data_IF_860275582242
#
_entry.id   IF_860275582242
#
_cell.length_a   1.000
_cell.length_b   1.000
_cell.length_c   1.000
_cell.angle_alpha   90.00
_cell.angle_beta   90.00
_cell.angle_gamma   90.00
#
_symmetry.space_group_name_H-M   'P 1'
#
loop_
_entity.id
_entity.type
_entity.pdbx_description
1 polymer ?
#
# COMPACT_ATOMS: atom_id res chain seq x y z
N UNK A 1 -15.19 5.73 1.94
CA UNK A 1 -16.24 6.52 1.70
C UNK A 1 -15.74 7.74 1.31
N UNK A 2 -16.57 8.32 0.03
CA UNK A 2 -15.97 9.15 -0.34
C UNK A 2 -16.34 10.68 0.23
N UNK A 3 -15.44 11.37 0.14
CA UNK A 3 -15.90 13.09 0.53
C UNK A 3 -15.94 14.44 0.04
N UNK A 4 -16.28 15.16 0.50
CA UNK A 4 -16.66 16.06 -0.38
C UNK A 4 -15.34 17.11 -0.18
N UNK A 5 -14.83 17.76 -1.01
CA UNK A 5 -13.55 19.00 -0.85
C UNK A 5 -13.72 19.60 0.11
N UNK A 6 -14.91 20.29 0.87
CA UNK A 6 -15.22 20.83 1.92
C UNK A 6 -15.31 19.88 3.35
N UNK A 7 -15.73 19.15 2.94
CA UNK A 7 -16.14 18.08 4.18
C UNK A 7 -13.96 18.05 4.31
N UNK A 8 -13.57 17.96 3.67
CA UNK A 8 -12.12 17.34 3.78
C UNK A 8 -11.09 19.03 4.61
N UNK A 9 -11.66 19.79 4.11
CA UNK A 9 -11.17 21.18 4.85
C UNK A 9 -11.54 21.17 6.07
N UNK A 10 -12.94 20.86 6.05
CA UNK A 10 -13.49 20.75 7.66
C UNK A 10 -12.87 20.02 8.35
N UNK A 11 -12.06 19.04 8.29
CA UNK A 11 -11.42 18.01 8.85
C UNK A 11 -10.56 18.79 10.00
N UNK A 12 -9.72 19.45 8.96
CA UNK A 12 -8.04 20.55 9.42
C UNK A 12 -8.68 21.78 9.83
N UNK A 13 -9.58 22.15 9.73
CA UNK A 13 -10.28 23.20 10.20
C UNK A 13 -10.67 23.36 12.25
N UNK A 14 -11.15 22.52 12.33
CA UNK A 14 -12.34 21.85 13.18
C UNK A 14 -11.42 20.75 14.39
N UNK A 15 -10.16 20.38 13.88
CA UNK A 15 -9.36 19.38 14.47
C UNK A 15 -7.85 19.41 14.29
N UNK A 16 -7.17 18.83 15.29
CA UNK A 16 -6.03 19.37 15.55
C UNK A 16 -5.38 17.80 15.15
N UNK A 17 -4.85 17.92 13.97
CA UNK A 17 -4.24 16.25 12.88
C UNK A 17 -2.99 16.62 12.87
N UNK A 18 -2.39 15.52 13.77
CA UNK A 18 -1.19 15.05 14.23
C UNK A 18 -0.30 14.57 12.90
N UNK A 19 -1.07 13.58 12.49
CA UNK A 19 -0.30 13.10 11.15
C UNK A 19 -1.53 12.77 10.43
N UNK A 20 -1.23 12.92 8.91
CA UNK A 20 -1.69 12.55 8.03
C UNK A 20 -0.90 11.75 6.66
N UNK A 21 -1.80 10.54 6.37
CA UNK A 21 -1.81 9.55 5.42
C UNK A 21 -2.34 9.86 3.75
N UNK A 22 -1.65 10.21 2.92
CA UNK A 22 -2.30 10.52 1.41
C UNK A 22 -2.02 9.35 0.92
N UNK A 23 -2.97 8.46 0.33
CA UNK A 23 -2.63 7.73 -0.72
C UNK A 23 -3.17 8.15 -2.05
N UNK A 24 -1.63 8.44 -2.56
CA UNK A 24 -2.14 8.53 -4.51
C UNK A 24 -2.34 7.93 -4.90
N UNK A 25 -3.67 7.58 -5.61
CA UNK A 25 -3.94 6.25 -6.85
C UNK A 25 -3.82 7.07 -8.05
N UNK A 26 -2.52 6.66 -8.55
CA UNK A 26 -2.69 7.33 -10.00
C UNK A 26 -3.05 7.25 -11.21
N UNK A 27 -3.45 5.56 -11.12
CA UNK A 27 -3.75 5.30 -12.58
C UNK A 27 -4.90 4.08 -11.73
N UNK A 28 -5.66 3.15 -13.11
CA UNK A 28 -6.38 2.10 -12.68
C UNK A 28 -5.37 0.62 -13.30
N UNK A 29 -4.45 1.27 -14.16
CA UNK A 29 -3.95 0.22 -15.23
C UNK A 29 -2.79 -0.03 -14.21
N UNK A 30 -2.77 -1.71 -14.67
CA UNK A 30 -1.58 -2.22 -13.84
C UNK A 30 -1.07 -3.54 -15.18
N UNK A 31 0.34 -3.84 -15.27
CA UNK A 31 0.66 -5.04 -15.94
C UNK A 31 0.56 -6.15 -15.10
N UNK A 32 -0.13 -6.33 -14.36
CA UNK A 32 -0.26 -7.62 -13.43
C UNK A 32 -1.70 -8.00 -13.52
N UNK A 33 -1.70 -9.17 -13.29
CA UNK A 33 -3.38 -9.49 -12.70
C UNK A 33 -3.09 -10.53 -11.47
N UNK A 34 -2.62 -9.89 -10.37
CA UNK A 34 -2.66 -10.80 -9.42
C UNK A 34 -3.95 -11.36 -8.64
N UNK A 35 -3.13 -12.28 -8.14
CA UNK A 35 -4.73 -13.86 -7.03
C UNK A 35 -5.02 -12.86 -6.52
N UNK A 36 -4.28 -11.81 -5.62
CA UNK A 36 -4.71 -11.12 -4.23
C UNK A 36 -4.65 -9.92 -4.52
N UNK A 37 -5.06 -9.16 -5.53
CA UNK A 37 -5.14 -8.46 -5.85
C UNK A 37 -6.55 -7.50 -5.32
N UNK A 38 -6.23 -6.62 -4.05
CA UNK A 38 -7.64 -5.83 -3.14
C UNK A 38 -8.11 -4.46 -4.64
N UNK A 39 -7.25 -4.45 -5.19
CA UNK A 39 -8.17 -3.44 -6.37
C UNK A 39 -8.76 -4.80 -7.47
N UNK A 40 -8.45 -5.27 -7.68
CA UNK A 40 -9.11 -6.39 -8.80
C UNK A 40 -10.28 -6.87 -7.97
N UNK A 41 -10.29 -7.04 -6.82
CA UNK A 41 -11.58 -7.26 -6.14
C UNK A 41 -12.90 -6.50 -6.54
N UNK A 42 -12.65 -5.19 -6.37
CA UNK A 42 -13.18 -3.60 -6.10
C UNK A 42 -13.66 -3.47 -7.73
N UNK A 43 -12.00 -3.54 -8.57
CA UNK A 43 -12.67 -3.03 -10.01
C UNK A 43 -13.21 -3.80 -10.84
N UNK A 44 -13.29 -5.53 -10.77
CA UNK A 44 -13.50 -6.22 -12.16
C UNK A 44 -14.95 -7.14 -11.40
N UNK A 45 -15.60 -7.06 -10.74
CA UNK A 45 -16.73 -7.78 -10.03
C UNK A 45 -17.76 -6.70 -11.17
N UNK A 46 -18.84 -8.31 -12.00
CA UNK A 46 -20.02 -7.97 -12.45
C UNK A 46 -20.68 -6.61 -11.60
N UNK A 47 -20.93 -7.37 -10.50
CA UNK A 47 -21.82 -6.23 -9.59
C UNK A 47 -21.33 -5.23 -9.67
N UNK A 48 -20.28 -4.87 -9.61
CA UNK A 48 -19.95 -3.16 -9.58
C UNK A 48 -20.43 -2.53 -11.39
N UNK A 49 -19.94 -3.11 -11.97
CA UNK A 49 -20.34 -2.89 -13.39
C UNK A 49 -21.65 -2.05 -13.94
N UNK A 50 -22.96 -3.43 -12.70
CA UNK A 50 -24.13 -3.15 -12.48
C UNK A 50 -24.77 -2.27 -11.68
N UNK A 51 -24.07 -1.85 -10.97
CA UNK A 51 -24.59 -0.84 -9.94
C UNK A 51 -23.50 0.35 -10.23
N UNK A 52 -22.76 0.93 -11.48
CA UNK A 52 -22.27 1.90 -11.68
C UNK A 52 -23.32 2.83 -13.25
N UNK A 53 -23.81 1.02 -13.52
CA UNK A 53 -25.07 1.86 -14.99
C UNK A 53 -26.41 1.79 -13.98
N UNK A 54 -26.76 1.34 -12.36
CA UNK A 54 -27.95 1.85 -12.35
C UNK A 54 -28.00 2.97 -11.19
N UNK A 55 -27.20 3.47 -10.83
CA UNK A 55 -26.47 4.55 -10.16
C UNK A 55 -25.71 5.47 -11.03
N UNK A 56 -26.27 6.42 -11.05
CA UNK A 56 -25.54 7.60 -11.23
C UNK A 56 -24.41 8.84 -10.56
N UNK A 57 -24.09 7.70 -9.55
CA UNK A 57 -22.67 7.70 -8.71
C UNK A 57 -22.17 6.84 -8.40
N UNK A 58 -21.14 5.90 -8.58
CA UNK A 58 -20.76 4.83 -8.06
C UNK A 58 -20.29 5.17 -6.43
N UNK A 59 -21.16 4.33 -5.60
CA UNK A 59 -20.57 4.37 -4.36
C UNK A 59 -19.31 3.30 -3.92
N UNK A 60 -19.17 2.65 -5.09
CA UNK A 60 -17.37 1.66 -4.37
C UNK A 60 -16.27 2.42 -5.40
N UNK A 61 -15.28 3.64 -4.21
CA UNK A 61 -14.03 3.87 -4.24
C UNK A 61 -13.19 3.37 -5.34
N UNK A 62 -13.66 2.16 -6.33
CA UNK A 62 -12.57 2.01 -7.42
C UNK A 62 -13.47 1.14 -8.67
N UNK A 63 -14.60 1.35 -8.82
CA UNK A 63 -15.06 0.62 -9.72
C UNK A 63 -15.36 1.17 -11.23
N UNK A 64 -15.18 2.54 -11.21
CA UNK A 64 -15.46 2.93 -12.38
C UNK A 64 -13.79 3.61 -13.11
N UNK A 65 -13.50 3.05 -14.17
CA UNK A 65 -12.49 3.41 -15.49
C UNK A 65 -12.50 5.13 -15.73
N UNK A 66 -12.85 6.11 -14.81
CA UNK A 66 -12.84 7.38 -14.61
C UNK A 66 -11.44 7.65 -14.27
N UNK A 67 -11.20 8.06 -14.91
CA UNK A 67 -9.61 8.87 -14.66
C UNK A 67 -10.12 10.42 -15.30
N UNK A 68 -10.10 11.42 -14.27
CA UNK A 68 -9.84 12.63 -14.42
C UNK A 68 -8.88 13.19 -15.84
N UNK A 69 -9.13 14.01 -16.45
CA UNK A 69 -8.18 14.33 -17.35
C UNK A 69 -7.06 15.20 -16.34
N UNK A 70 -5.73 15.36 -16.61
CA UNK A 70 -4.34 15.12 -16.24
C UNK A 70 -4.84 16.56 -15.18
N UNK A 71 -5.46 17.68 -16.14
CA UNK A 71 -5.23 19.09 -15.27
C UNK A 71 -6.39 18.94 -14.01
N UNK A 72 -7.18 18.36 -14.58
CA UNK A 72 -8.46 18.54 -13.01
C UNK A 72 -8.02 17.65 -12.38
N UNK A 73 -7.29 16.48 -11.97
CA UNK A 73 -6.33 15.47 -10.95
C UNK A 73 -5.18 16.22 -10.44
N UNK A 74 -4.72 17.11 -11.07
CA UNK A 74 -3.04 18.05 -10.49
C UNK A 74 -3.76 19.13 -10.16
N UNK A 75 -5.10 19.71 -10.22
CA UNK A 75 -5.68 20.89 -9.51
C UNK A 75 -6.01 20.30 -8.15
N UNK A 76 -7.00 19.30 -8.38
CA UNK A 76 -7.36 18.77 -7.21
C UNK A 76 -6.14 18.12 -6.33
N UNK A 77 -5.22 17.69 -6.20
CA UNK A 77 -4.04 16.97 -5.74
C UNK A 77 -3.73 18.79 -5.12
N UNK A 78 -3.37 19.68 -6.04
CA UNK A 78 -3.09 20.80 -5.38
C UNK A 78 -3.48 21.20 -4.29
N UNK A 79 -5.31 21.35 -4.63
CA UNK A 79 -6.49 22.12 -3.81
C UNK A 79 -6.08 21.17 -2.42
N UNK A 80 -6.12 19.28 -2.16
CA UNK A 80 -5.79 19.03 -1.40
C UNK A 80 -4.04 18.96 -0.39
N UNK A 81 -3.29 19.49 -1.35
CA UNK A 81 -1.85 19.58 -0.59
C UNK A 81 -2.06 20.70 0.46
N UNK A 82 -2.40 21.95 0.00
CA UNK A 82 -2.50 23.02 0.52
C UNK A 82 -3.75 23.24 1.93
N UNK A 83 -4.69 22.22 1.59
CA UNK A 83 -5.44 22.03 2.72
C UNK A 83 -4.59 21.16 4.13
N UNK A 84 -3.70 20.85 3.50
CA UNK A 84 -3.02 19.38 4.68
C UNK A 84 -2.34 20.24 5.66
N UNK A 85 -2.18 20.50 7.31
CA UNK A 85 -1.90 20.76 8.10
C UNK A 85 -2.05 20.19 9.09
N UNK A 86 -0.67 19.32 8.53
CA UNK A 86 -0.37 18.42 9.72
C UNK A 86 1.78 18.00 9.69
N UNK A 87 2.04 18.29 10.97
CA UNK A 87 3.39 18.29 11.22
C UNK A 87 3.68 17.02 10.37
N UNK A 88 3.60 16.16 10.42
CA UNK A 88 3.83 14.46 9.81
C UNK A 88 2.41 14.44 8.70
N UNK A 89 4.06 13.93 7.53
CA UNK A 89 2.76 13.33 6.19
C UNK A 89 3.08 12.57 5.94
N UNK A 90 2.87 11.40 5.60
CA UNK A 90 3.10 10.05 4.55
C UNK A 90 2.15 10.49 3.36
N UNK A 91 3.15 9.87 2.70
CA UNK A 91 2.50 10.27 1.20
C UNK A 91 2.48 8.71 0.32
N UNK A 92 1.73 8.29 0.03
CA UNK A 92 1.92 6.46 -0.52
C UNK A 92 1.36 6.69 -2.28
N UNK A 93 2.29 6.77 -2.85
CA UNK A 93 2.25 6.74 -4.11
C UNK A 93 1.64 4.92 -5.02
N UNK A 94 0.71 4.85 -5.37
CA UNK A 94 0.23 3.96 -5.62
C UNK A 94 -0.80 4.01 -6.66
N UNK A 95 -1.56 2.52 -6.84
CA UNK A 95 -2.03 2.37 -8.20
C UNK A 95 -2.98 0.96 -8.32
N UNK A 96 -2.77 0.87 -9.98
CA UNK A 96 -2.63 -0.91 -10.17
C UNK A 96 -1.00 -0.72 -10.83
N UNK A 97 -0.16 -0.13 -11.34
CA UNK A 97 1.04 -0.04 -11.15
C UNK A 97 1.33 1.52 -11.31
N UNK A 98 2.26 1.78 -10.31
CA UNK A 98 2.38 3.50 -10.42
C UNK A 98 3.48 4.41 -11.19
N UNK A 99 4.02 3.12 -12.10
CA UNK A 99 5.78 3.28 -12.31
C UNK A 99 5.17 3.54 -14.09
N UNK A 100 3.89 3.03 -14.50
CA UNK A 100 3.40 2.94 -16.03
C UNK A 100 2.47 3.89 -15.79
N UNK A 101 2.66 4.71 -14.61
CA UNK A 101 1.23 6.33 -15.06
C UNK A 101 2.43 7.17 -15.39
N UNK A 102 1.95 8.07 -16.78
CA UNK A 102 2.40 9.16 -16.93
C UNK A 102 2.71 10.20 -15.78
N UNK A 103 1.33 10.58 -15.05
CA UNK A 103 1.10 10.83 -13.56
C UNK A 103 2.36 10.98 -12.96
N UNK A 104 3.56 9.85 -12.38
CA UNK A 104 4.42 9.68 -11.83
C UNK A 104 5.27 10.75 -11.55
N UNK A 105 5.65 11.42 -12.46
CA UNK A 105 6.64 11.94 -12.27
C UNK A 105 6.08 13.84 -12.19
N UNK A 106 4.64 13.81 -12.94
CA UNK A 106 4.00 15.89 -12.58
C UNK A 106 3.62 15.14 -11.04
N UNK A 107 3.21 14.56 -10.60
CA UNK A 107 2.80 14.22 -9.42
C UNK A 107 3.56 14.77 -8.06
N UNK A 108 4.76 14.01 -8.39
CA UNK A 108 6.29 14.16 -7.71
C UNK A 108 6.48 15.91 -7.25
N UNK A 109 6.40 16.29 -8.74
CA UNK A 109 7.32 17.92 -9.04
C UNK A 109 6.12 19.02 -8.36
N UNK A 110 4.57 18.52 -8.13
CA UNK A 110 3.55 18.98 -7.70
C UNK A 110 3.62 18.78 -6.09
N UNK A 111 4.20 17.77 -5.51
CA UNK A 111 4.20 17.72 -3.59
C UNK A 111 5.09 18.26 -3.51
N UNK A 112 6.35 18.55 -3.96
CA UNK A 112 7.54 19.47 -3.93
C UNK A 112 7.49 21.05 -3.79
N UNK A 113 6.16 21.72 -3.95
CA UNK A 113 5.68 22.79 -3.89
C UNK A 113 5.37 22.29 -2.71
N UNK A 114 5.03 22.17 -1.79
CA UNK A 114 4.47 21.95 -0.67
C UNK A 114 5.98 21.69 0.40
N UNK A 115 5.75 22.38 1.36
CA UNK A 115 6.63 22.37 2.36
C UNK A 115 6.00 21.27 3.41
N UNK A 116 6.50 20.17 3.51
CA UNK A 116 5.85 19.52 4.72
C UNK A 116 7.36 19.10 5.05
N UNK A 117 7.38 19.57 6.56
CA UNK A 117 8.76 19.26 7.72
C UNK A 117 9.13 17.81 7.39
N UNK A 118 8.32 17.29 8.23
CA UNK A 118 8.62 15.57 8.24
C UNK A 118 7.74 14.69 6.92
N UNK A 119 8.11 14.92 6.16
CA UNK A 119 7.17 14.21 4.89
C UNK A 119 8.12 13.01 4.76
N UNK A 120 6.90 11.94 4.18
CA UNK A 120 7.54 10.64 3.70
C UNK A 120 7.28 10.11 2.61
N UNK A 121 8.07 10.48 1.76
CA UNK A 121 7.35 9.13 0.65
C UNK A 121 7.70 8.07 -0.05
N UNK A 122 6.62 7.11 0.11
CA UNK A 122 6.43 5.88 -0.51
C UNK A 122 5.67 5.59 -1.65
N UNK A 123 6.39 4.48 -2.59
CA UNK A 123 6.03 3.90 -3.80
C UNK A 123 5.86 2.36 -3.41
N UNK A 124 4.56 2.30 -3.95
CA UNK A 124 4.09 0.80 -3.52
C UNK A 124 3.89 0.33 -5.50
N UNK A 125 4.76 -0.67 -5.73
CA UNK A 125 5.41 -1.08 -6.94
C UNK A 125 5.41 -2.56 -7.30
N UNK A 126 5.24 -3.12 -8.28
CA UNK A 126 5.53 -4.56 -8.89
C UNK A 126 7.05 -4.52 -9.50
N UNK A 127 7.66 -3.45 -9.51
CA UNK A 127 8.64 -3.14 -10.09
C UNK A 127 9.11 -2.49 -11.83
N UNK A 128 7.92 -2.88 -12.32
CA UNK A 128 8.04 -2.84 -13.80
C UNK A 128 8.79 -1.86 -14.48
N UNK A 129 8.99 -0.48 -13.82
CA UNK A 129 10.14 0.38 -14.28
C UNK A 129 11.09 1.08 -13.84
N UNK A 130 11.20 0.27 -12.49
CA UNK A 130 12.47 0.89 -11.72
C UNK A 130 13.98 0.79 -11.89
N UNK A 131 13.93 0.37 -13.32
CA UNK A 131 15.15 0.70 -14.32
C UNK A 131 15.29 1.38 -15.03
N UNK A 132 13.63 2.16 -15.07
CA UNK A 132 13.75 3.47 -16.47
C UNK A 132 14.26 4.48 -16.64
N UNK A 133 15.10 5.50 -16.74
CA UNK A 133 16.03 6.36 -16.35
C UNK A 133 15.19 7.46 -15.98
N UNK A 134 14.17 8.54 -15.80
CA UNK A 134 13.16 9.25 -15.66
C UNK A 134 12.55 8.62 -14.15
N UNK A 135 12.27 7.87 -14.05
CA UNK A 135 11.55 7.11 -12.99
C UNK A 135 12.63 6.87 -11.98
N UNK A 136 14.04 6.40 -11.88
CA UNK A 136 15.04 5.97 -11.27
C UNK A 136 15.56 7.82 -10.72
N UNK A 137 15.65 8.75 -11.57
CA UNK A 137 15.70 9.51 -11.07
C UNK A 137 15.35 10.51 -10.10
N UNK A 138 13.50 10.34 -10.53
CA UNK A 138 12.73 11.06 -9.60
C UNK A 138 12.86 10.59 -8.35
N UNK A 139 12.83 8.91 -8.59
CA UNK A 139 13.03 8.00 -6.94
C UNK A 139 14.48 8.27 -6.41
N UNK A 140 15.35 8.97 -6.93
CA UNK A 140 16.32 9.15 -5.98
C UNK A 140 16.47 10.76 -5.86
N UNK A 141 15.93 11.77 -6.65
CA UNK A 141 15.55 13.24 -6.64
C UNK A 141 14.71 13.71 -5.01
N UNK A 142 13.61 12.58 -5.30
CA UNK A 142 12.87 12.73 -4.14
C UNK A 142 12.73 12.05 -3.32
N UNK A 143 13.93 11.30 -2.72
CA UNK A 143 13.80 10.33 -1.48
C UNK A 143 12.82 9.42 -1.74
N UNK A 144 12.42 8.85 -2.47
CA UNK A 144 11.16 8.38 -2.53
C UNK A 144 11.97 6.49 -1.90
N UNK A 145 10.73 6.14 -0.57
CA UNK A 145 11.37 4.94 -0.22
C UNK A 145 10.30 3.78 -1.47
N UNK A 146 11.29 2.76 -1.72
CA UNK A 146 10.67 1.52 -2.51
C UNK A 146 10.06 0.63 -1.95
N UNK A 147 8.73 0.46 -2.16
CA UNK A 147 8.10 -0.91 -1.82
C UNK A 147 8.00 -1.60 -2.78
N UNK A 148 8.80 -2.64 -3.05
CA UNK A 148 8.93 -3.47 -4.11
C UNK A 148 8.24 -4.87 -3.53
N UNK A 149 6.52 -5.08 -4.25
CA UNK A 149 5.87 -6.31 -3.80
C UNK A 149 6.40 -7.48 -4.73
N UNK A 150 6.40 -8.33 -3.22
CA UNK A 150 6.90 -9.93 -3.96
C UNK A 150 6.07 -10.54 -2.75
N UNK A 151 5.80 -12.40 -3.08
CA UNK A 151 4.85 -12.81 -2.43
C UNK A 151 5.44 -14.08 -2.15
N UNK A 152 6.76 -14.06 -2.59
CA UNK A 152 7.78 -15.41 -2.13
C UNK A 152 9.27 -15.16 -2.76
N UNK A 153 10.25 -15.76 -2.22
CA UNK A 153 11.35 -16.12 -2.46
C UNK A 153 11.84 -16.19 -3.96
N UNK A 154 10.76 -16.96 -4.37
CA UNK A 154 11.01 -18.09 -5.49
C UNK A 154 10.03 -16.95 -6.69
N UNK A 155 10.99 -16.74 -7.84
CA UNK A 155 10.28 -16.15 -9.07
C UNK A 155 9.24 -17.05 -9.79
N UNK A 156 10.16 -18.02 -9.92
CA UNK A 156 8.46 -19.03 -10.64
C UNK A 156 6.90 -19.00 -9.56
N UNK A 157 7.07 -18.55 -8.23
CA UNK A 157 6.54 -18.71 -7.26
C UNK A 157 5.31 -17.08 -7.25
N UNK A 158 6.28 -16.04 -7.88
CA UNK A 158 6.17 -15.02 -7.91
C UNK A 158 5.38 -15.21 -9.13
N UNK A 159 5.53 -14.98 -10.28
CA UNK A 159 5.51 -14.80 -11.71
C UNK A 159 3.89 -16.07 -11.80
N UNK A 160 3.82 -16.66 -10.96
CA UNK A 160 2.46 -17.82 -10.67
C UNK A 160 1.46 -16.80 -9.97
N UNK A 161 1.89 -15.80 -9.12
CA UNK A 161 1.01 -14.94 -8.09
C UNK A 161 0.34 -13.75 -8.79
N UNK A 162 1.45 -13.16 -9.46
CA UNK A 162 1.29 -11.97 -10.33
C UNK A 162 0.57 -12.40 -11.60
N UNK A 163 0.46 -13.50 -12.02
CA UNK A 163 -0.20 -13.52 -13.06
C UNK A 163 0.58 -12.80 -14.46
N UNK A 164 1.90 -12.48 -14.31
CA UNK A 164 2.39 -12.27 -15.31
C UNK A 164 3.03 -12.90 -16.64
N UNK A 165 3.08 -12.58 -18.30
CA UNK A 165 3.58 -13.89 -18.64
C UNK A 165 5.41 -13.95 -18.71
N UNK A 166 5.99 -12.70 -18.07
CA UNK A 166 7.58 -12.45 -17.39
C UNK A 166 7.46 -11.77 -16.63
N UNK A 167 8.55 -12.29 -15.33
CA UNK A 167 8.39 -11.05 -13.90
C UNK A 167 9.22 -9.87 -14.46
N UNK A 168 8.85 -8.83 -14.34
CA UNK A 168 8.96 -7.27 -14.52
C UNK A 168 10.52 -7.20 -13.59
N UNK A 169 10.51 -7.87 -12.77
CA UNK A 169 11.41 -7.81 -11.34
C UNK A 169 11.84 -9.26 -11.07
N UNK A 170 12.89 -9.63 -10.96
CA UNK A 170 13.48 -11.26 -11.18
C UNK A 170 14.53 -10.91 -9.77
N UNK A 171 15.19 -11.58 -8.62
CA UNK A 171 15.89 -11.56 -7.96
C UNK A 171 16.73 -10.84 -8.34
N UNK A 172 17.34 -11.72 -9.65
CA UNK A 172 18.84 -10.78 -10.08
C UNK A 172 19.03 -9.24 -10.49
N UNK A 173 17.41 -9.25 -10.87
CA UNK A 173 17.12 -7.80 -10.78
C UNK A 173 16.86 -6.60 -9.59
N UNK A 174 16.42 -7.66 -8.61
CA UNK A 174 16.52 -7.19 -7.05
C UNK A 174 17.82 -7.05 -6.82
N UNK A 175 18.69 -7.69 -6.89
CA UNK A 175 20.32 -7.17 -6.61
C UNK A 175 20.63 -6.26 -7.49
N UNK A 176 20.15 -5.81 -8.72
CA UNK A 176 20.63 -4.94 -9.45
C UNK A 176 20.25 -3.37 -9.18
N UNK A 177 18.99 -3.44 -8.20
CA UNK A 177 18.02 -2.78 -8.01
C UNK A 177 18.43 -2.09 -6.58
N UNK A 178 19.01 -2.95 -5.43
CA UNK A 178 19.86 -2.85 -4.12
C UNK A 178 21.13 -2.05 -4.36
N UNK A 179 21.94 -2.45 -5.83
CA UNK A 179 23.12 -1.30 -5.61
C UNK A 179 22.68 -0.24 -6.46
N UNK A 180 21.29 0.40 -7.01
CA UNK A 180 21.18 1.33 -7.49
C UNK A 180 20.37 2.55 -6.93
N UNK A 181 19.77 1.54 -5.55
CA UNK A 181 18.62 2.55 -4.68
C UNK A 181 19.30 2.62 -3.30
N UNK A 182 19.96 1.45 -2.78
CA UNK A 182 20.31 1.13 -1.53
C UNK A 182 19.12 1.22 -0.58
N UNK A 183 19.14 2.20 0.76
CA UNK A 183 18.26 2.13 1.90
C UNK A 183 16.92 2.62 1.39
N UNK A 184 16.96 3.23 -0.02
CA UNK A 184 15.36 3.59 -0.85
C UNK A 184 14.46 2.33 -0.85
N UNK A 185 15.05 1.02 -1.38
CA UNK A 185 14.58 -0.21 -1.92
C UNK A 185 14.41 -1.57 -0.50
N UNK A 186 12.34 -1.42 -0.16
CA UNK A 186 12.57 -2.21 0.57
C UNK A 186 11.39 -3.04 -0.23
N UNK A 187 11.03 -4.79 0.32
CA UNK A 187 10.62 -5.56 -0.21
C UNK A 187 9.09 -5.87 0.47
N UNK A 188 7.90 -6.07 0.04
CA UNK A 188 6.52 -5.71 0.81
C UNK A 188 6.06 -7.30 0.13
N UNK A 189 5.70 -7.67 1.03
CA UNK A 189 5.44 -9.12 1.18
C UNK A 189 3.86 -9.24 1.84
N UNK A 190 3.13 -9.59 1.14
CA UNK A 190 1.59 -9.87 1.30
C UNK A 190 1.51 -11.64 2.13
N UNK A 191 1.24 -11.27 3.25
CA UNK A 191 1.69 -13.05 3.84
C UNK A 191 0.36 -13.90 3.22
N UNK A 192 0.51 -14.65 2.53
CA UNK A 192 -0.19 -15.99 1.88
C UNK A 192 -0.26 -17.34 2.15
N UNK A 193 -0.48 -17.92 3.31
CA UNK A 193 -0.08 -19.36 3.41
C UNK A 193 0.75 -20.36 2.72
N UNK A 194 0.94 -20.53 1.46
CA UNK A 194 1.19 -21.50 0.47
C UNK A 194 2.78 -21.12 0.27
N UNK A 195 3.05 -19.64 0.60
CA UNK A 195 4.58 -19.29 0.65
C UNK A 195 5.09 -18.56 1.11
N UNK A 196 4.13 -18.76 3.11
CA UNK A 196 4.52 -18.07 4.35
C UNK A 196 3.83 -19.29 5.03
N UNK A 197 3.76 -20.09 5.72
CA UNK A 197 3.10 -21.16 6.15
C UNK A 197 3.47 -21.00 7.59
N UNK A 198 4.74 -20.52 8.28
CA UNK A 198 5.46 -20.59 9.24
C UNK A 198 6.44 -19.74 9.64
N UNK A 199 6.87 -19.45 11.13
CA UNK A 199 8.07 -18.38 11.47
C UNK A 199 8.97 -18.79 10.79
N UNK A 200 9.59 -20.02 10.36
CA UNK A 200 10.59 -20.17 9.62
C UNK A 200 10.51 -19.52 8.40
N UNK A 201 9.56 -19.91 7.15
CA UNK A 201 9.37 -19.77 6.29
C UNK A 201 9.47 -18.02 6.26
N UNK A 202 8.68 -17.16 7.18
CA UNK A 202 8.73 -16.06 7.17
C UNK A 202 10.68 -14.99 7.42
N UNK A 203 11.32 -16.14 8.53
CA UNK A 203 12.55 -15.81 8.50
C UNK A 203 13.77 -16.37 7.58
N UNK A 204 13.13 -17.30 6.81
CA UNK A 204 13.99 -17.34 5.23
C UNK A 204 13.17 -16.50 4.35
N UNK A 205 12.63 -15.86 4.05
CA UNK A 205 12.25 -14.42 3.36
C UNK A 205 13.00 -13.30 3.94
N UNK A 206 13.53 -13.45 5.26
CA UNK A 206 13.95 -12.11 5.38
C UNK A 206 15.79 -12.11 5.25
N UNK A 207 16.08 -13.24 5.72
CA UNK A 207 17.27 -13.58 4.40
C UNK A 207 17.64 -14.03 3.56
N UNK A 208 16.35 -14.38 2.72
CA UNK A 208 16.59 -14.09 1.31
C UNK A 208 16.53 -12.57 0.61
N UNK A 209 16.11 -11.61 1.49
CA UNK A 209 15.68 -10.26 1.31
C UNK A 209 17.33 -9.57 1.43
N UNK A 210 18.12 -10.27 2.51
CA UNK A 210 19.16 -9.83 3.11
C UNK A 210 20.60 -10.06 2.02
N UNK A 211 19.96 -11.27 1.56
CA UNK A 211 21.16 -11.56 0.67
C UNK A 211 21.11 -10.95 -0.87
N UNK A 212 19.59 -10.67 -0.87
CA UNK A 212 19.39 -9.71 -2.31
C UNK A 212 20.23 -8.59 -2.10
N UNK A 213 20.53 -7.91 -0.75
CA UNK A 213 21.25 -7.06 -1.10
C UNK A 213 19.96 -5.52 -0.24
N UNK A 214 18.69 -6.20 0.33
CA UNK A 214 17.65 -5.74 0.47
C UNK A 214 17.66 -5.86 1.99
N UNK A 215 17.81 -4.20 2.94
CA UNK A 215 17.63 -4.73 4.35
C UNK A 215 16.25 -4.18 5.39
N UNK A 216 15.67 -3.61 4.59
CA UNK A 216 14.31 -3.44 4.59
C UNK A 216 13.15 -4.40 4.01
N UNK A 217 12.37 -4.80 4.98
CA UNK A 217 11.30 -6.11 4.21
C UNK A 217 9.79 -5.73 5.55
N UNK A 218 9.03 -5.74 4.52
CA UNK A 218 7.34 -5.72 5.93
C UNK A 218 6.14 -6.72 4.92
N UNK A 219 6.01 -7.10 5.85
CA UNK A 219 5.09 -8.39 5.76
C UNK A 219 3.37 -7.45 6.18
N UNK A 220 2.64 -8.05 5.39
CA UNK A 220 1.45 -7.70 5.35
C UNK A 220 0.25 -8.62 5.49
N UNK A 221 -0.37 -8.41 6.95
CA UNK A 221 -1.58 -9.59 6.74
C UNK A 221 -2.18 -9.24 5.65
N UNK A 222 -3.06 -9.96 5.22
CA UNK A 222 -4.20 -9.88 4.09
C UNK A 222 -5.76 -9.80 4.81
N UNK A 223 -5.53 -8.30 4.28
CA UNK A 223 -7.12 -7.46 4.78
C UNK A 223 -7.93 -8.12 4.33
N UNK A 224 -8.90 -9.01 4.39
CA UNK A 224 -9.97 -9.66 4.01
C UNK A 224 -11.48 -8.43 4.14
N UNK A 225 -12.18 -7.64 3.30
CA UNK A 225 -12.84 -6.93 3.53
C UNK A 225 -14.16 -7.82 3.36
N UNK A 226 -14.89 -7.80 4.87
CA UNK A 226 -15.81 -8.84 4.51
C UNK A 226 -16.98 -7.82 3.88
N UNK A 227 -16.92 -6.63 4.26
CA UNK A 227 -18.02 -5.88 3.40
C UNK A 227 -18.66 -5.80 2.06
N UNK A 228 -17.31 -7.14 1.27
CA UNK A 228 -17.58 -7.21 -0.12
C UNK A 228 -18.03 -8.32 -0.42
N UNK A 229 -18.40 -9.32 0.24
CA UNK A 229 -18.94 -10.65 0.49
C UNK A 229 -20.39 -10.77 -0.44
N UNK A 230 -20.52 -10.07 -1.05
CA UNK A 230 -21.33 -10.16 -2.20
C UNK A 230 -20.91 -10.16 -3.84
N UNK A 231 -19.65 -9.77 -3.91
CA UNK A 231 -19.12 -9.36 -4.55
C UNK A 231 -18.21 -10.68 -6.12
N UNK A 232 -17.25 -11.03 -5.07
CA UNK A 232 -16.56 -11.37 -5.83
C UNK A 232 -15.62 -13.43 -5.45
N UNK A 233 -16.58 -13.88 -4.79
CA UNK A 233 -16.58 -15.63 -4.49
C UNK A 233 -15.03 -15.76 -4.76
N UNK A 234 -14.39 -15.55 -6.09
CA UNK A 234 -13.14 -16.74 -6.25
C UNK A 234 -12.21 -16.01 -5.23
N UNK A 235 -11.96 -14.56 -5.06
CA UNK A 235 -11.04 -13.91 -4.72
C UNK A 235 -11.39 -13.98 -3.01
N UNK A 236 -12.86 -13.73 -2.39
CA UNK A 236 -12.70 -14.48 -1.28
C UNK A 236 -12.34 -15.99 -0.68
N UNK A 237 -12.61 -16.70 -1.77
CA UNK A 237 -12.39 -18.19 -1.36
C UNK A 237 -11.00 -18.18 -1.29
N UNK A 238 -10.32 -17.47 -2.36
CA UNK A 238 -8.44 -17.51 -2.46
C UNK A 238 -7.90 -17.12 -0.74
N UNK A 239 -8.70 -15.43 -0.57
CA UNK A 239 -8.70 -15.26 0.67
C UNK A 239 -8.00 -15.87 1.73
N UNK A 240 -9.30 -17.07 1.84
CA UNK A 240 -9.65 -17.57 3.06
C UNK A 240 -9.21 -18.62 3.05
N UNK A 241 -8.21 -19.36 1.84
CA UNK A 241 -7.69 -20.44 1.84
C UNK A 241 -6.45 -19.86 2.17
N UNK A 242 -5.91 -19.10 1.69
CA UNK A 242 -4.36 -18.36 2.20
C UNK A 242 -4.69 -17.32 3.32
N UNK A 243 -5.26 -17.64 4.48
CA UNK A 243 -5.05 -17.18 5.56
C UNK A 243 -3.93 -17.36 6.42
N UNK A 244 -3.70 -16.71 6.74
CA UNK A 244 -1.97 -16.94 7.93
C UNK A 244 -2.37 -15.63 8.60
N UNK A 245 -2.65 -16.02 10.14
CA UNK A 245 -2.36 -14.57 11.44
C UNK A 245 -1.07 -13.95 10.95
N UNK A 246 -0.86 -12.82 11.20
CA UNK A 246 0.15 -12.31 11.63
C UNK A 246 0.47 -12.14 12.82
N UNK A 247 -0.39 -12.58 14.25
CA UNK A 247 -0.10 -12.72 15.32
C UNK A 247 0.64 -14.71 15.77
N UNK A 248 -0.32 -15.26 14.78
CA UNK A 248 0.14 -16.27 14.78
C UNK A 248 2.11 -16.56 14.15
N UNK A 249 2.33 -16.12 13.32
CA UNK A 249 3.72 -16.13 12.75
C UNK A 249 4.78 -14.78 13.57
N UNK A 250 4.16 -13.96 14.64
CA UNK A 250 4.71 -13.19 15.34
C UNK A 250 5.21 -14.43 16.87
N UNK A 251 4.54 -14.69 17.26
CA UNK A 251 4.71 -15.69 18.45
C UNK A 251 5.91 -16.92 17.67
N UNK A 252 6.28 -17.59 16.51
CA UNK A 252 6.58 -18.77 15.77
C UNK A 252 7.88 -17.58 15.93
N UNK A 253 8.00 -16.86 15.16
CA UNK A 253 9.46 -16.00 14.91
C UNK A 253 10.00 -15.53 16.35
N UNK A 254 9.39 -14.72 17.75
CA UNK A 254 9.91 -14.85 18.48
C UNK A 254 10.32 -16.39 19.39
N UNK A 255 10.09 -17.34 19.34
CA UNK A 255 10.45 -18.48 19.80
C UNK A 255 12.07 -19.36 19.06
N UNK A 256 11.65 -18.46 17.62
CA UNK A 256 12.87 -18.67 16.91
C UNK A 256 13.96 -17.79 17.05
N UNK A 257 14.29 -16.71 17.66
CA UNK A 257 14.81 -15.80 18.68
C UNK A 257 14.85 -14.01 17.43
N UNK A 258 13.98 -14.12 16.79
CA UNK A 258 13.45 -12.90 16.65
C UNK A 258 13.13 -11.64 17.65
N UNK A 259 13.51 -10.79 17.82
CA UNK A 259 13.47 -9.42 19.12
C UNK A 259 12.52 -8.61 18.61
N UNK A 260 11.13 -8.39 18.71
CA UNK A 260 10.48 -7.05 18.79
C UNK A 260 11.01 -6.09 18.99
N UNK A 261 11.41 -4.98 18.72
CA UNK A 261 12.39 -3.62 19.16
C UNK A 261 11.33 -2.87 18.84
N UNK A 262 10.17 -2.86 18.47
CA UNK A 262 8.95 -1.52 18.49
C UNK A 262 7.56 -2.31 18.17
N UNK A 263 6.66 -1.58 18.90
CA UNK A 263 5.35 -2.44 18.73
C UNK A 263 4.48 -1.49 18.66
N UNK A 264 3.85 -1.16 18.01
CA UNK A 264 3.09 0.01 17.41
C UNK A 264 1.64 -0.05 17.20
N UNK A 265 1.04 -1.55 17.88
CA UNK A 265 -0.57 -2.41 17.60
C UNK A 265 -1.10 -1.27 18.56
N UNK A 266 -2.18 -1.47 18.41
CA UNK A 266 -3.72 -1.04 19.56
C UNK A 266 -4.17 -2.46 18.74
N UNK A 267 -4.13 -3.21 19.92
CA UNK A 267 -5.19 -4.81 20.11
C UNK A 267 -4.00 -5.40 18.51
N UNK A 268 -5.03 -5.98 17.60
CA UNK A 268 -4.63 -6.24 16.46
C UNK A 268 -4.41 -5.92 15.60
N UNK A 269 -4.42 -4.40 15.32
CA UNK A 269 -3.93 -3.15 14.34
C UNK A 269 -2.98 -2.81 14.85
N UNK A 270 -2.23 -2.04 13.32
CA UNK A 270 -0.81 -1.34 13.34
C UNK A 270 0.09 -2.69 13.07
N UNK A 271 1.59 -2.26 13.48
CA UNK A 271 3.14 -2.85 13.14
C UNK A 271 3.01 -2.83 14.06
N UNK A 272 4.29 -4.13 14.35
CA UNK A 272 5.75 -4.21 15.36
C UNK A 272 6.54 -4.13 14.33
N UNK A 273 8.17 -4.09 15.04
CA UNK A 273 9.39 -4.02 13.93
C UNK A 273 10.04 -4.81 14.64
N UNK A 274 10.69 -5.92 13.81
CA UNK A 274 11.67 -7.06 14.71
C UNK A 274 13.36 -6.64 13.97
N UNK A 275 14.00 -7.34 14.56
CA UNK A 275 15.05 -7.44 14.43
C UNK A 275 15.43 -9.05 14.56
N UNK A 276 16.39 -9.67 13.75
CA UNK A 276 16.76 -10.87 13.72
C UNK A 276 18.12 -11.11 13.03
N UNK A 277 19.00 -11.60 13.20
CA UNK A 277 20.39 -11.79 12.66
C UNK A 277 21.07 -10.38 12.21
N UNK A 278 20.85 -9.65 12.26
CA UNK A 278 20.87 -8.09 12.39
C UNK A 278 19.87 -7.57 11.30
N UNK A 279 19.24 -8.32 10.58
CA UNK A 279 18.36 -7.57 9.87
C UNK A 279 17.01 -7.16 10.29
N UNK A 280 16.67 -6.09 10.16
CA UNK A 280 15.57 -5.50 10.73
C UNK A 280 13.95 -5.89 9.30
N UNK A 281 12.74 -5.88 9.99
CA UNK A 281 11.77 -6.44 9.18
C UNK A 281 10.41 -5.54 10.00
N UNK A 282 9.02 -5.29 9.34
CA UNK A 282 7.95 -5.36 10.19
C UNK A 282 7.12 -6.33 9.87
N UNK A 283 5.66 -6.60 10.32
CA UNK A 283 4.63 -7.01 10.46
C UNK A 283 3.67 -6.01 10.71
N UNK A 284 2.83 -5.98 9.59
CA UNK A 284 1.24 -5.39 9.37
C UNK A 284 0.32 -6.33 9.83
N UNK A 285 -0.29 -5.07 11.36
CA UNK A 285 -1.70 -6.40 11.59
C UNK A 285 -3.15 -5.89 10.67
N UNK A 286 -3.39 -6.19 10.44
CA UNK A 286 -4.72 -6.08 9.74
C UNK A 286 -6.05 -6.05 10.40
N UNK A 287 -6.17 -6.97 11.18
CA UNK A 287 -7.29 -6.99 12.33
C UNK A 287 -7.86 -5.76 12.68
N UNK A 288 -8.87 -4.96 12.48
CA UNK A 288 -9.50 -3.75 13.05
C UNK A 288 -10.30 -4.17 14.21
N UNK A 289 -10.03 -3.63 15.67
CA UNK A 289 -11.05 -3.70 16.10
C UNK A 289 -11.48 -2.07 16.61
N UNK A 290 -12.62 -1.69 15.32
CA UNK A 290 -13.79 -0.68 15.14
C UNK A 290 -14.37 -0.14 16.30
N UNK A 291 -14.18 -0.74 17.32
CA UNK A 291 -14.82 -0.03 18.93
C UNK A 291 -13.81 0.16 19.88
N UNK A 292 -12.25 0.06 19.22
CA UNK A 292 -11.18 0.89 19.83
C UNK A 292 -10.51 2.25 19.58
N UNK A 293 -10.87 2.37 17.93
CA UNK A 293 -10.60 3.32 17.41
C UNK A 293 -11.86 4.56 17.81
N UNK A 294 -12.82 4.56 18.25
CA UNK A 294 -14.19 5.38 18.76
C UNK A 294 -13.02 5.96 19.68
N UNK A 295 -12.55 5.60 20.61
CA UNK A 295 -11.98 5.95 22.04
C UNK A 295 -10.75 6.82 21.96
N UNK A 296 -9.84 6.76 21.13
CA UNK A 296 -8.55 7.32 21.26
C UNK A 296 -9.05 8.43 20.40
N UNK A 297 -8.51 9.89 20.91
CA UNK A 297 -8.56 11.26 20.79
C UNK A 297 -7.69 11.48 19.52
N UNK A 298 -6.72 10.36 19.18
CA UNK A 298 -5.62 10.48 18.54
C UNK A 298 -6.31 10.43 16.76
N UNK A 299 -6.28 11.62 15.83
CA UNK A 299 -6.58 11.96 14.99
C UNK A 299 -5.69 11.74 13.75
N UNK A 300 -5.81 10.04 13.71
CA UNK A 300 -4.63 9.70 12.21
C UNK A 300 -6.00 9.98 11.27
N UNK A 301 -5.80 10.45 10.09
CA UNK A 301 -6.45 10.45 8.66
C UNK A 301 -5.74 9.61 7.54
N UNK A 302 -6.17 9.20 7.30
CA UNK A 302 -6.05 8.26 5.81
C UNK A 302 -6.95 8.81 4.77
N UNK A 303 -6.66 9.16 3.91
CA UNK A 303 -6.94 9.96 2.41
C UNK A 303 -6.82 9.22 1.44
N UNK A 304 -7.75 8.80 0.75
CA UNK A 304 -7.31 8.46 -0.77
C UNK A 304 -7.62 9.21 -1.86
N UNK A 305 -6.96 9.63 -2.89
CA UNK A 305 -6.87 10.27 -3.81
C UNK A 305 -7.08 9.72 -4.75
N UNK A 306 -8.25 9.61 -5.30
CA UNK A 306 -8.52 8.78 -6.80
C UNK A 306 -7.79 9.05 -8.12
N UNK A 307 -7.40 8.40 -9.19
CA UNK A 307 -7.81 8.66 -10.14
C UNK A 307 -8.99 9.89 -11.01
N UNK A 308 -9.58 9.72 -10.53
CA UNK A 308 -10.77 10.83 -10.58
C UNK A 308 -10.71 12.17 -9.94
N UNK A 309 -9.77 12.37 -9.40
CA UNK A 309 -9.32 13.24 -8.19
C UNK A 309 -10.45 13.57 -7.18
N UNK A 310 -11.19 12.47 -6.81
CA UNK A 310 -12.41 12.20 -5.97
C UNK A 310 -11.45 11.79 -4.47
N UNK A 311 -12.12 11.83 -3.19
CA UNK A 311 -11.58 11.80 -1.87
C UNK A 311 -12.19 10.78 -1.10
N UNK A 312 -11.36 9.77 -0.94
CA UNK A 312 -11.84 8.82 -0.13
C UNK A 312 -11.59 8.86 1.78
N UNK A 313 -12.29 8.47 2.47
CA UNK A 313 -11.42 8.60 3.72
C UNK A 313 -11.45 7.15 3.88
N UNK A 314 -10.11 6.23 4.70
CA UNK A 314 -10.45 4.96 4.91
C UNK A 314 -10.07 5.17 6.53
N UNK A 315 -11.22 5.34 7.32
CA UNK A 315 -11.67 5.71 8.71
C UNK A 315 -12.91 5.67 9.46
N UNK A 316 -13.10 5.20 10.63
CA UNK A 316 -14.68 5.83 11.33
C UNK A 316 -14.57 7.41 11.59
N UNK A 317 -15.24 7.59 11.22
CA UNK A 317 -15.69 9.40 11.79
C UNK A 317 -16.40 8.82 13.12
N UNK A 318 -15.75 10.19 14.13
CA UNK A 318 -16.34 9.90 15.00
C UNK A 318 -17.65 10.84 14.91
N UNK A 319 -18.90 10.28 14.62
CA UNK A 319 -20.14 11.17 14.69
C UNK A 319 -20.38 12.08 15.63
#
# INVERSE_FOLDING_TARGET
MLITQEHFKKIYNENTVHATCLVLILNNDCNANCRACLAQQVFKSALCKELCEAFETCKYLRCCDHTAPDEEYYARLEEILSTVNSPHVDIIITGGEPTISHRFVPVLEIIEKYNFPDKVLQLETNGANLKDKAISEAIKKYNIKIHLSRYSKDDEANLEEFRFKELPTTNQDIKELSEIYGDLLGISTVLLKKHIASGLDLLDMVEHSAYLGVHHQDFLEVMADTSLESSNTNVLSYYNEQLITAEQLRNEILDLGAVCTSDFRIDSYGYSVYSYKGYTFSITYSKLNLQHRQETNNYFSRFLIMPSGEIGINGVEKR
#
